data_IF_164474220840
#
_entry.id   IF_164474220840
#
_cell.length_a   1.000
_cell.length_b   1.000
_cell.length_c   1.000
_cell.angle_alpha   90.00
_cell.angle_beta   90.00
_cell.angle_gamma   90.00
#
_symmetry.space_group_name_H-M   'P 1'
#
loop_
_entity.id
_entity.type
_entity.pdbx_description
1 polymer ?
#
# COMPACT_ATOMS: atom_id res chain seq x y z
N UNK A 1 -33.85 0.37 34.50
CA UNK A 1 -33.84 -0.13 33.52
C UNK A 1 -32.78 -0.72 32.74
N UNK A 2 -32.97 -1.97 32.64
CA UNK A 2 -31.88 -3.17 32.15
C UNK A 2 -32.40 -2.96 30.78
N UNK A 3 -31.38 -2.03 30.35
CA UNK A 3 -31.45 -1.38 28.76
C UNK A 3 -30.69 -2.93 27.72
N UNK A 4 -31.76 -3.91 27.30
CA UNK A 4 -31.80 -5.20 26.68
C UNK A 4 -30.91 -4.60 25.30
N UNK A 5 -29.34 -5.19 25.74
CA UNK A 5 -28.87 -4.84 24.46
C UNK A 5 -28.64 -5.69 23.51
N UNK A 6 -29.30 -5.00 22.45
CA UNK A 6 -29.70 -5.44 20.91
C UNK A 6 -27.91 -6.39 20.57
N UNK A 7 -27.58 -7.80 20.91
CA UNK A 7 -26.16 -8.52 19.94
C UNK A 7 -26.59 -8.80 18.76
N UNK A 8 -25.93 -8.45 17.93
CA UNK A 8 -25.59 -8.27 16.09
C UNK A 8 -25.17 -10.08 16.55
N UNK A 9 -25.63 -11.09 16.10
CA UNK A 9 -24.69 -12.66 15.58
C UNK A 9 -23.68 -12.27 15.06
N UNK A 10 -22.55 -13.11 14.92
CA UNK A 10 -21.67 -13.22 13.76
C UNK A 10 -22.26 -14.21 12.83
N UNK A 11 -22.03 -13.68 11.30
CA UNK A 11 -22.15 -14.36 10.41
C UNK A 11 -21.24 -15.57 9.78
N UNK A 12 -21.36 -16.83 10.13
CA UNK A 12 -19.59 -17.94 10.11
C UNK A 12 -19.37 -18.03 8.58
N UNK A 13 -20.41 -17.99 7.27
CA UNK A 13 -20.01 -17.63 6.34
C UNK A 13 -19.22 -16.35 5.78
N UNK A 14 -19.51 -15.23 6.35
CA UNK A 14 -18.86 -13.92 6.71
C UNK A 14 -17.53 -14.53 7.03
N UNK A 15 -17.39 -14.56 8.00
CA UNK A 15 -16.20 -15.45 8.75
C UNK A 15 -15.29 -16.37 8.02
N UNK A 16 -15.75 -17.39 7.09
CA UNK A 16 -15.50 -18.35 6.67
C UNK A 16 -14.41 -17.70 5.23
N UNK A 17 -15.26 -16.39 4.68
CA UNK A 17 -14.80 -16.19 3.26
C UNK A 17 -13.77 -15.21 3.28
N UNK A 18 -13.20 -14.40 5.04
CA UNK A 18 -12.69 -13.51 5.23
C UNK A 18 -11.78 -14.44 5.59
N UNK A 19 -11.32 -15.14 6.10
CA UNK A 19 -10.60 -15.91 6.46
C UNK A 19 -9.84 -16.50 5.10
N UNK A 20 -10.53 -17.43 4.31
CA UNK A 20 -10.10 -17.56 2.93
C UNK A 20 -10.00 -16.60 2.33
N UNK A 21 -10.19 -15.00 1.95
CA UNK A 21 -9.58 -14.29 2.17
C UNK A 21 -8.23 -13.66 1.81
N UNK A 22 -7.55 -13.44 3.15
CA UNK A 22 -6.56 -13.44 3.63
C UNK A 22 -6.05 -14.67 3.46
N UNK A 23 -6.17 -15.65 3.61
CA UNK A 23 -5.27 -17.02 3.52
C UNK A 23 -4.89 -17.27 1.69
N UNK A 24 -5.63 -16.58 0.69
CA UNK A 24 -5.28 -16.15 -0.74
C UNK A 24 -4.43 -15.22 -0.72
N UNK A 25 -4.58 -14.16 0.05
CA UNK A 25 -4.17 -12.83 0.23
C UNK A 25 -2.24 -13.44 0.16
N UNK A 26 -2.07 -14.39 1.47
CA UNK A 26 -1.09 -14.64 2.15
C UNK A 26 -0.43 -15.28 0.90
N UNK A 27 -0.85 -16.44 0.55
CA UNK A 27 -0.27 -16.98 -0.98
C UNK A 27 -0.17 -16.40 -2.06
N UNK A 28 -0.62 -15.52 -2.35
CA UNK A 28 -0.12 -14.76 -3.25
C UNK A 28 0.65 -13.96 -3.50
N UNK A 29 0.86 -13.23 -1.66
CA UNK A 29 2.11 -12.65 -1.64
C UNK A 29 3.09 -13.55 -1.34
N UNK A 30 2.99 -14.84 -0.63
CA UNK A 30 4.55 -15.93 -0.81
C UNK A 30 5.28 -15.93 -1.77
N UNK A 31 4.02 -16.31 -3.21
CA UNK A 31 4.49 -16.81 -4.45
C UNK A 31 4.36 -15.61 -5.28
N UNK A 32 3.84 -14.32 -5.23
CA UNK A 32 4.40 -12.97 -5.50
C UNK A 32 6.13 -12.81 -4.95
N UNK A 33 6.63 -13.18 -3.71
CA UNK A 33 7.73 -12.73 -3.35
C UNK A 33 8.96 -13.78 -3.94
N UNK A 34 8.43 -15.37 -4.47
CA UNK A 34 9.14 -16.33 -4.71
C UNK A 34 9.43 -15.77 -6.26
N UNK A 35 8.76 -15.59 -6.90
CA UNK A 35 8.66 -15.39 -8.17
C UNK A 35 8.89 -14.37 -9.22
N UNK A 36 8.13 -13.32 -8.17
CA UNK A 36 8.78 -11.75 -9.04
C UNK A 36 9.72 -10.64 -8.37
N UNK A 37 10.28 -11.44 -7.46
CA UNK A 37 11.51 -10.64 -6.48
C UNK A 37 12.70 -11.02 -7.27
N UNK A 38 13.26 -12.49 -7.54
CA UNK A 38 14.26 -12.71 -7.53
C UNK A 38 14.49 -12.04 -9.18
N UNK A 39 13.68 -12.26 -10.52
CA UNK A 39 13.93 -11.74 -11.35
C UNK A 39 14.11 -9.82 -11.42
N UNK A 40 12.88 -9.55 -10.76
CA UNK A 40 12.97 -8.25 -10.33
C UNK A 40 14.53 -7.82 -10.24
N UNK A 41 14.73 -8.20 -8.96
CA UNK A 41 16.34 -7.84 -8.27
C UNK A 41 17.63 -7.54 -9.11
N UNK A 42 17.56 -8.97 -9.95
CA UNK A 42 18.34 -9.33 -11.13
C UNK A 42 18.25 -8.33 -12.22
N UNK A 43 17.16 -7.98 -12.68
CA UNK A 43 17.06 -6.89 -13.68
C UNK A 43 17.93 -5.57 -13.01
N UNK A 44 17.02 -5.37 -11.53
CA UNK A 44 17.92 -4.03 -10.66
C UNK A 44 19.44 -3.87 -10.64
N UNK A 45 19.90 -5.15 -10.70
CA UNK A 45 21.19 -5.43 -10.70
C UNK A 45 22.14 -5.02 -11.77
N UNK A 46 21.37 -5.45 -12.99
CA UNK A 46 21.91 -5.02 -14.11
C UNK A 46 22.16 -3.58 -14.53
N UNK A 47 21.09 -2.96 -13.90
CA UNK A 47 20.54 -1.73 -14.50
C UNK A 47 21.69 -0.53 -13.55
N UNK A 48 22.16 0.44 -14.71
CA UNK A 48 22.88 1.77 -14.14
C UNK A 48 22.45 2.71 -12.83
N UNK A 49 23.11 3.10 -12.09
CA UNK A 49 22.96 3.69 -11.13
C UNK A 49 21.74 4.66 -11.00
N UNK A 50 21.67 5.17 -12.30
CA UNK A 50 20.54 6.44 -12.42
C UNK A 50 19.02 5.73 -12.57
N UNK A 51 19.09 4.51 -13.18
CA UNK A 51 17.54 3.86 -13.73
C UNK A 51 17.25 3.44 -12.22
N UNK A 52 18.43 2.66 -11.91
CA UNK A 52 17.72 1.69 -10.20
C UNK A 52 17.45 2.40 -9.68
N UNK A 53 17.66 3.83 -9.34
CA UNK A 53 16.88 5.13 -8.38
C UNK A 53 15.39 5.08 -8.61
N UNK A 54 15.34 5.32 -10.20
CA UNK A 54 13.84 6.07 -10.75
C UNK A 54 13.27 4.71 -10.41
N UNK A 55 13.62 3.55 -11.00
CA UNK A 55 12.66 2.30 -11.10
C UNK A 55 12.46 1.71 -9.14
N UNK A 56 13.21 1.99 -8.44
CA UNK A 56 13.17 1.85 -6.83
C UNK A 56 11.52 2.89 -6.36
N UNK A 57 12.30 4.20 -7.11
CA UNK A 57 11.11 5.62 -6.56
C UNK A 57 10.00 4.75 -7.04
N UNK A 58 9.56 4.30 -8.31
CA UNK A 58 8.35 4.14 -8.60
C UNK A 58 7.85 2.56 -8.19
N UNK A 59 8.40 1.39 -7.67
CA UNK A 59 7.43 0.51 -6.87
C UNK A 59 7.60 0.92 -5.68
N UNK A 60 8.05 2.02 -4.90
CA UNK A 60 7.83 3.05 -3.67
C UNK A 60 6.38 3.19 -3.74
N UNK A 61 6.23 4.00 -5.01
CA UNK A 61 5.25 4.42 -4.82
C UNK A 61 3.72 3.72 -5.21
N UNK A 62 4.35 2.72 -6.44
CA UNK A 62 2.97 1.32 -6.48
C UNK A 62 2.62 0.60 -4.86
N UNK A 63 3.25 1.08 -4.42
CA UNK A 63 3.13 0.36 -2.85
C UNK A 63 2.07 1.09 -1.95
N UNK A 64 2.79 2.21 -2.18
CA UNK A 64 1.84 3.28 -1.08
C UNK A 64 0.31 3.25 -1.79
N UNK A 65 0.41 3.26 -3.22
CA UNK A 65 -1.32 3.51 -3.49
C UNK A 65 -2.10 2.47 -3.22
N UNK A 66 -1.24 1.24 -2.75
CA UNK A 66 -2.07 0.00 -2.53
C UNK A 66 -2.85 0.14 -1.51
N UNK A 67 -2.34 1.61 -0.24
CA UNK A 67 -3.13 1.85 0.75
C UNK A 67 -4.46 2.71 0.84
N UNK A 68 -4.53 3.41 -0.90
CA UNK A 68 -5.49 4.24 -0.81
C UNK A 68 -6.62 3.67 -0.49
N UNK A 69 -6.73 2.53 -1.13
CA UNK A 69 -8.84 1.82 -1.28
C UNK A 69 -8.62 1.31 0.64
N UNK A 70 -7.42 1.39 0.99
CA UNK A 70 -7.80 0.84 2.65
C UNK A 70 -8.10 2.14 3.56
N UNK A 71 -7.47 3.25 3.31
CA UNK A 71 -8.23 4.76 3.61
C UNK A 71 -9.62 4.85 3.16
N UNK A 72 -9.79 4.88 2.09
CA UNK A 72 -11.30 5.05 1.58
C UNK A 72 -12.06 4.71 2.17
N UNK A 73 -12.02 3.30 2.22
CA UNK A 73 -12.72 2.24 2.98
C UNK A 73 -13.21 2.60 4.43
N UNK A 74 -12.16 2.91 5.59
CA UNK A 74 -12.11 3.44 6.73
C UNK A 74 -13.01 4.45 6.78
N UNK A 75 -13.02 5.89 6.14
CA UNK A 75 -13.46 6.88 5.92
C UNK A 75 -15.32 6.53 4.98
N UNK A 76 -15.57 5.88 4.12
CA UNK A 76 -16.94 5.31 4.35
C UNK A 76 -17.23 4.60 5.21
N UNK A 77 -16.87 3.86 5.62
CA UNK A 77 -17.25 3.19 7.39
C UNK A 77 -17.87 4.01 8.32
N UNK A 78 -16.67 4.60 8.69
CA UNK A 78 -16.72 5.93 9.82
C UNK A 78 -18.14 6.82 9.27
N UNK A 79 -18.01 7.39 7.86
CA UNK A 79 -19.04 8.20 7.57
C UNK A 79 -20.97 7.21 7.77
N UNK A 80 -20.81 5.93 7.44
CA UNK A 80 -22.51 4.96 7.63
C UNK A 80 -22.21 5.25 9.16
N UNK A 81 -21.50 4.60 9.91
CA UNK A 81 -21.39 4.86 11.59
C UNK A 81 -22.36 5.84 11.88
N UNK A 82 -21.77 7.14 11.66
CA UNK A 82 -22.30 8.63 11.99
C UNK A 82 -23.38 8.81 11.48
N UNK A 83 -23.76 8.04 9.87
CA UNK A 83 -25.73 8.65 9.44
C UNK A 83 -26.27 7.65 10.31
N UNK A 84 -25.59 6.54 10.66
CA UNK A 84 -27.15 5.60 11.67
C UNK A 84 -26.85 5.83 12.99
N UNK A 85 -25.75 6.54 13.83
CA UNK A 85 -25.78 6.81 14.71
C UNK A 85 -25.69 5.28 15.77
N UNK A 86 -25.00 4.46 15.08
CA UNK A 86 -25.30 2.65 14.97
C UNK A 86 -23.78 2.25 14.84
N UNK A 87 -23.06 1.40 15.60
CA UNK A 87 -21.90 0.78 15.35
C UNK A 87 -22.17 -0.72 16.21
N UNK A 88 -22.45 -1.60 15.39
CA UNK A 88 -22.74 -1.56 13.69
C UNK A 88 -23.27 -0.86 13.22
N UNK A 89 -23.58 -0.68 11.90
CA UNK A 89 -24.57 0.08 11.54
C UNK A 89 -25.37 -0.78 10.91
N UNK A 90 -26.92 -0.60 10.82
CA UNK A 90 -27.79 -1.46 9.99
C UNK A 90 -27.22 -2.46 8.79
N UNK A 91 -27.62 -3.48 8.41
CA UNK A 91 -27.33 -4.39 7.91
C UNK A 91 -25.18 -4.79 7.31
N UNK A 92 -24.37 -4.34 8.98
CA UNK A 92 -23.28 -4.60 8.44
C UNK A 92 -23.13 -6.04 8.86
N UNK A 93 -22.67 -6.54 8.20
CA UNK A 93 -21.41 -7.65 8.90
C UNK A 93 -20.59 -7.94 10.28
N UNK A 94 -21.27 -8.55 10.87
CA UNK A 94 -20.00 -8.69 11.87
C UNK A 94 -19.00 -10.07 12.24
N UNK A 95 -17.93 -10.01 12.40
CA UNK A 95 -17.08 -11.15 12.67
C UNK A 95 -17.24 -11.97 13.84
N UNK A 96 -17.51 -11.30 15.19
CA UNK A 96 -17.39 -11.68 16.69
C UNK A 96 -18.87 -10.91 17.07
N UNK A 97 -19.54 -11.57 17.60
CA UNK A 97 -21.18 -11.14 18.50
C UNK A 97 -20.44 -9.69 19.24
N UNK A 98 -21.13 -8.64 18.92
CA UNK A 98 -21.39 -7.25 18.92
C UNK A 98 -21.98 -6.77 19.27
N UNK A 99 -22.46 -6.61 20.28
CA UNK A 99 -23.26 -5.22 21.46
C UNK A 99 -23.33 -3.79 20.41
N UNK A 100 -24.92 -3.55 19.90
CA UNK A 100 -24.58 -2.66 19.06
C UNK A 100 -24.64 -1.53 20.20
N UNK A 101 -23.98 -0.34 20.04
CA UNK A 101 -23.89 0.77 20.32
C UNK A 101 -24.34 1.83 19.78
N UNK A 102 -24.91 2.69 20.39
CA UNK A 102 -25.95 3.66 19.54
C UNK A 102 -25.94 5.05 20.52
N UNK A 103 -26.06 6.36 19.57
CA UNK A 103 -25.78 7.90 20.30
C UNK A 103 -24.68 8.43 20.17
N UNK A 104 -24.19 9.07 20.65
CA UNK A 104 -22.71 9.91 21.02
C UNK A 104 -22.15 9.00 21.15
N UNK A 105 -21.47 7.54 21.54
CA UNK A 105 -20.56 6.66 21.88
C UNK A 105 -20.17 5.84 20.50
N UNK A 106 -21.62 5.92 19.17
CA UNK A 106 -21.54 5.22 18.10
C UNK A 106 -20.49 6.42 17.11
N UNK A 107 -21.08 8.05 17.48
CA UNK A 107 -20.63 8.65 16.90
C UNK A 107 -19.07 9.02 17.01
N UNK A 108 -18.75 9.27 18.07
CA UNK A 108 -17.14 9.01 18.53
C UNK A 108 -16.47 7.81 17.77
N UNK A 109 -16.57 6.56 17.62
CA UNK A 109 -15.95 5.79 17.02
C UNK A 109 -16.36 6.06 15.79
N UNK A 110 -17.42 6.46 14.98
CA UNK A 110 -17.25 6.58 13.61
C UNK A 110 -16.41 7.93 13.14
N UNK A 111 -16.48 9.07 13.93
CA UNK A 111 -15.38 10.26 13.63
C UNK A 111 -13.87 9.64 14.00
N UNK A 112 -13.83 8.97 15.04
CA UNK A 112 -12.65 8.34 15.31
C UNK A 112 -11.57 7.42 14.00
N UNK A 113 -13.03 7.05 13.69
CA UNK A 113 -12.31 6.08 12.10
C UNK A 113 -12.36 6.92 10.80
N UNK A 114 -13.14 8.05 10.52
CA UNK A 114 -12.86 8.72 10.01
C UNK A 114 -11.57 9.76 9.88
N UNK A 115 -10.92 9.96 10.87
CA UNK A 115 -10.10 10.79 11.70
C UNK A 115 -8.87 10.14 10.72
N UNK A 116 -8.96 8.46 11.59
CA UNK A 116 -7.53 7.44 11.45
C UNK A 116 -7.81 7.22 9.87
N UNK A 117 -8.45 7.19 8.90
CA UNK A 117 -8.15 7.06 7.31
C UNK A 117 -8.01 8.46 6.68
N UNK A 118 -8.09 9.64 7.00
CA UNK A 118 -7.84 10.98 6.85
C UNK A 118 -6.02 10.91 7.25
N UNK A 119 -5.06 10.79 8.59
CA UNK A 119 -4.19 10.44 8.82
C UNK A 119 -3.45 9.88 8.13
N UNK A 120 -4.35 8.86 7.85
CA UNK A 120 -2.82 7.58 6.82
C UNK A 120 -3.23 8.58 5.77
N UNK A 121 -4.52 8.98 4.71
CA UNK A 121 -4.15 9.39 3.39
C UNK A 121 -2.68 11.19 3.55
N UNK A 122 -2.85 11.43 4.69
CA UNK A 122 -2.09 12.34 4.72
C UNK A 122 -0.18 12.09 5.15
N UNK A 123 -0.24 10.85 5.35
CA UNK A 123 1.23 10.10 6.05
C UNK A 123 1.18 9.47 4.92
N UNK A 124 0.77 9.12 3.92
CA UNK A 124 0.62 8.67 2.13
C UNK A 124 1.45 9.79 1.23
N UNK A 125 0.44 10.58 1.74
CA UNK A 125 1.13 12.27 0.29
C UNK A 125 1.84 12.92 1.13
N UNK A 126 2.59 13.16 2.57
CA UNK A 126 3.35 13.25 3.12
C UNK A 126 4.87 12.26 2.89
N UNK A 127 4.70 10.81 3.13
CA UNK A 127 5.77 10.27 2.51
C UNK A 127 5.86 9.83 1.11
N UNK A 128 5.09 9.97 -0.19
CA UNK A 128 5.38 10.45 -1.66
C UNK A 128 6.13 11.62 -1.78
N UNK A 129 6.23 12.51 -0.99
CA UNK A 129 6.97 13.87 -1.04
C UNK A 129 7.83 13.83 -0.29
N UNK A 130 7.87 13.20 0.69
CA UNK A 130 9.29 12.75 1.67
C UNK A 130 10.34 12.10 0.46
N UNK A 131 10.20 11.05 -0.06
CA UNK A 131 10.52 10.13 -0.69
C UNK A 131 10.95 11.15 -2.20
N UNK A 132 10.12 11.46 -2.95
CA UNK A 132 10.44 12.56 -4.12
C UNK A 132 11.59 13.36 -3.82
N UNK A 133 11.53 14.04 -2.51
CA UNK A 133 12.79 15.08 -2.05
C UNK A 133 13.64 14.67 -1.91
N UNK A 134 13.97 13.53 -1.59
CA UNK A 134 15.40 12.80 -0.67
C UNK A 134 15.73 12.68 -2.41
N UNK A 135 15.47 12.02 -3.47
CA UNK A 135 15.61 12.10 -4.11
C UNK A 135 16.12 13.19 -5.36
N UNK A 136 15.25 14.46 -5.36
CA UNK A 136 15.83 15.42 -5.62
C UNK A 136 17.37 16.14 -5.11
N UNK A 137 16.96 16.14 -3.86
CA UNK A 137 18.31 16.32 -2.96
C UNK A 137 19.88 15.89 -3.44
N UNK A 138 19.49 13.55 -3.92
CA UNK A 138 20.50 12.74 -4.03
C UNK A 138 21.02 13.57 -5.61
N UNK A 139 20.00 13.99 -6.37
CA UNK A 139 20.17 14.21 -7.94
C UNK A 139 21.39 15.64 -7.99
N UNK A 140 20.89 16.55 -7.42
CA UNK A 140 21.37 17.78 -7.16
C UNK A 140 22.49 17.94 -6.25
N UNK A 141 22.98 16.80 -5.37
CA UNK A 141 24.17 16.79 -4.48
C UNK A 141 25.55 16.75 -5.46
N UNK A 142 26.00 18.41 -5.44
CA UNK A 142 27.56 18.06 -6.20
C UNK A 142 28.10 16.75 -5.83
N UNK A 143 28.09 16.47 -4.51
CA UNK A 143 28.93 14.84 -4.32
C UNK A 143 28.69 13.30 -5.11
N UNK A 144 27.36 13.32 -5.59
CA UNK A 144 27.13 12.13 -6.35
C UNK A 144 26.98 12.14 -7.63
N UNK A 145 27.15 13.77 -8.20
CA UNK A 145 27.14 13.87 -9.74
C UNK A 145 28.28 13.24 -10.69
N UNK A 146 29.78 12.42 -10.11
CA UNK A 146 30.30 11.80 -10.75
C UNK A 146 29.52 9.94 -10.92
N UNK A 147 28.92 9.78 -10.18
CA UNK A 147 28.07 8.33 -9.96
C UNK A 147 27.16 8.20 -11.06
N UNK A 148 25.92 9.38 -11.48
CA UNK A 148 25.41 9.57 -12.84
C UNK A 148 26.49 9.90 -14.40
N UNK A 149 27.18 10.03 -14.25
CA UNK A 149 27.94 10.83 -15.58
C UNK A 149 28.87 9.89 -16.29
N UNK A 150 29.15 8.78 -15.33
CA UNK A 150 30.15 7.53 -16.40
C UNK A 150 28.98 6.22 -16.11
N UNK A 151 28.35 6.73 -17.11
CA UNK A 151 27.23 6.26 -18.19
C UNK A 151 28.01 6.49 -19.57
N UNK A 152 29.54 6.06 -19.85
CA UNK A 152 30.13 5.75 -20.76
C UNK A 152 29.73 4.65 -21.52
N UNK A 153 29.04 4.87 -22.84
CA UNK A 153 28.39 3.92 -23.61
C UNK A 153 29.91 2.74 -24.06
N UNK A 154 29.80 2.01 -23.30
CA UNK A 154 30.76 0.95 -24.35
C UNK A 154 30.59 -0.06 -25.54
N UNK A 155 30.81 0.75 -26.38
CA UNK A 155 30.82 -0.02 -27.85
C UNK A 155 31.30 -1.08 -28.12
N UNK A 156 31.83 -1.86 -27.48
CA UNK A 156 32.13 -3.61 -27.71
C UNK A 156 30.88 -4.22 -28.73
N UNK A 157 30.87 -3.49 -29.88
CA UNK A 157 30.30 -4.08 -30.83
C UNK A 157 32.03 -4.66 -31.40
N UNK A 158 32.18 -6.06 -31.95
CA UNK A 158 33.36 -6.94 -32.32
C UNK A 158 33.31 -6.58 -33.61
N UNK A 159 33.72 -5.63 -34.71
CA UNK A 159 33.33 -5.85 -35.91
C UNK A 159 34.89 -7.09 -36.27
N UNK A 160 34.41 -8.06 -36.48
CA UNK A 160 34.92 -9.04 -37.59
C UNK A 160 36.14 -8.85 -38.11
N UNK A 161 37.42 -9.07 -38.10
CA UNK A 161 38.00 -9.44 -39.29
C UNK A 161 37.46 -9.78 -40.68
N UNK A 162 37.64 -8.71 -41.15
CA UNK A 162 37.78 -9.26 -42.68
C UNK A 162 39.01 -9.41 -42.82
N UNK A 163 39.38 -10.54 -43.34
CA UNK A 163 40.19 -10.87 -44.39
C UNK A 163 39.59 -10.72 -45.34
N UNK A 164 40.67 -10.92 -46.77
CA UNK A 164 40.79 -10.66 -48.24
C UNK A 164 41.42 -9.33 -48.26
N UNK A 165 42.68 -9.07 -48.97
CA UNK A 165 43.48 -8.97 -50.10
C UNK A 165 44.75 -8.72 -49.36
#
# INVERSE_FOLDING_TARGET
>A
MTIEKEIIKADRNYRRKLFSGYLIVIILGILAWNFICPPLLNILDNLPNKERVEVKEIIAHLFLFSFIPVAIYLIAIGRKICKYNAMPYPGMKVIRDTVVVTGKKANFRGKTLIILGIVVIILLITSMIATHSIILRFKHSKFFSPFFINVQYNPKCPTESWTLC
#
